data_IF_744512298911
#
_entry.id   IF_744512298911
#
_cell.length_a   1.000
_cell.length_b   1.000
_cell.length_c   1.000
_cell.angle_alpha   90.00
_cell.angle_beta   90.00
_cell.angle_gamma   90.00
#
_symmetry.space_group_name_H-M   'P 1'
#
loop_
_entity.id
_entity.type
_entity.pdbx_description
1 polymer ?
#
# COMPACT_ATOMS: atom_id res chain seq x y z
N UNK A 1 -11.59 -33.10 1.81
CA UNK A 1 -11.77 -31.78 2.02
C UNK A 1 -12.49 -31.81 0.90
N UNK A 2 -13.52 -30.44 0.72
CA UNK A 2 -13.86 -30.49 -0.68
C UNK A 2 -13.44 -29.91 -2.02
N UNK A 3 -12.34 -30.01 -3.09
CA UNK A 3 -11.67 -28.94 -3.68
C UNK A 3 -11.96 -27.74 -3.95
N UNK A 4 -13.75 -27.95 -4.06
CA UNK A 4 -14.58 -26.56 -4.99
C UNK A 4 -14.24 -25.35 -3.64
N UNK A 5 -14.89 -25.98 -2.42
CA UNK A 5 -14.65 -25.31 -1.29
C UNK A 5 -13.30 -24.49 -0.94
N UNK A 6 -12.06 -25.38 -1.34
CA UNK A 6 -10.96 -24.67 -1.29
C UNK A 6 -10.07 -23.45 -2.59
N UNK A 7 -10.86 -23.84 -3.52
CA UNK A 7 -11.06 -22.95 -4.63
C UNK A 7 -11.92 -21.71 -4.93
N UNK A 8 -13.04 -21.80 -4.21
CA UNK A 8 -13.98 -20.92 -3.29
C UNK A 8 -13.09 -19.48 -2.59
N UNK A 9 -12.59 -20.75 -1.71
CA UNK A 9 -12.14 -19.34 -0.46
C UNK A 9 -10.81 -18.79 -0.42
N UNK A 10 -10.20 -19.79 -1.46
CA UNK A 10 -8.82 -19.23 -2.02
C UNK A 10 -8.95 -17.61 -2.67
N UNK A 11 -9.94 -17.96 -3.71
CA UNK A 11 -10.72 -17.14 -4.50
C UNK A 11 -10.88 -15.76 -3.81
N UNK A 12 -12.34 -15.78 -3.26
CA UNK A 12 -12.73 -15.04 -2.54
C UNK A 12 -11.48 -14.24 -1.46
N UNK A 13 -11.33 -15.03 -0.73
CA UNK A 13 -9.91 -14.32 0.20
C UNK A 13 -9.13 -13.65 -0.23
N UNK A 14 -8.40 -13.50 -1.66
CA UNK A 14 -7.68 -13.53 -2.49
C UNK A 14 -8.28 -11.78 -2.65
N UNK A 15 -9.22 -11.97 -3.20
CA UNK A 15 -10.11 -10.42 -3.51
C UNK A 15 -10.21 -9.70 -2.83
N UNK A 16 -10.61 -10.03 -1.21
CA UNK A 16 -10.93 -9.06 0.00
C UNK A 16 -9.84 -8.71 0.35
N UNK A 17 -8.53 -9.86 0.27
CA UNK A 17 -7.09 -9.00 0.22
C UNK A 17 -7.11 -7.97 0.02
N UNK A 18 -7.21 -7.86 -1.35
CA UNK A 18 -6.80 -7.08 -2.74
C UNK A 18 -7.51 -5.71 -2.58
N UNK A 19 -8.83 -6.01 -1.99
CA UNK A 19 -9.10 -4.78 -2.07
C UNK A 19 -9.17 -3.86 -0.86
N UNK A 20 -9.07 -4.77 0.03
CA UNK A 20 -8.53 -4.10 1.84
C UNK A 20 -6.87 -3.57 1.66
N UNK A 21 -6.04 -4.31 0.89
CA UNK A 21 -4.58 -3.77 0.05
C UNK A 21 -5.06 -2.61 -0.48
N UNK A 22 -5.65 -2.42 -1.28
CA UNK A 22 -6.03 -1.19 -2.43
C UNK A 22 -6.70 0.13 -1.39
N UNK A 23 -7.48 -0.28 -0.35
CA UNK A 23 -7.96 0.68 0.56
C UNK A 23 -6.83 1.42 1.78
N UNK A 24 -6.05 0.47 1.76
CA UNK A 24 -4.71 0.78 2.98
C UNK A 24 -3.79 1.76 2.05
N UNK A 25 -3.77 1.45 0.86
CA UNK A 25 -2.93 2.35 0.11
C UNK A 25 -3.25 3.48 -0.30
N UNK A 26 -4.49 3.73 -0.60
CA UNK A 26 -5.29 4.87 -0.55
C UNK A 26 -5.21 5.55 0.61
N UNK A 27 -5.30 4.99 1.91
CA UNK A 27 -5.60 5.73 3.58
C UNK A 27 -3.89 6.02 3.81
N UNK A 28 -2.74 5.48 3.33
CA UNK A 28 -1.53 5.66 3.60
C UNK A 28 -1.45 6.72 2.31
N UNK A 29 -1.56 7.05 1.53
CA UNK A 29 -1.25 8.08 0.35
C UNK A 29 -1.75 9.49 0.75
N UNK A 30 -3.43 9.70 1.08
CA UNK A 30 -4.29 10.33 2.02
C UNK A 30 -3.70 10.90 3.25
N UNK A 31 -3.08 10.28 4.23
CA UNK A 31 -2.46 10.05 5.48
C UNK A 31 -1.04 11.26 5.04
N UNK A 32 -0.31 11.03 3.66
CA UNK A 32 1.61 11.48 3.60
C UNK A 32 0.54 13.54 3.41
N UNK A 33 -0.49 13.34 1.91
CA UNK A 33 -0.92 14.13 1.42
C UNK A 33 -1.57 15.38 3.04
N UNK A 34 -1.67 14.71 3.96
CA UNK A 34 -2.30 15.57 4.78
C UNK A 34 -3.82 15.57 4.35
N UNK A 35 -4.23 15.16 3.91
CA UNK A 35 -5.79 15.47 4.01
C UNK A 35 -7.07 15.00 5.49
N UNK A 36 -7.36 15.95 5.70
CA UNK A 36 -8.34 15.97 6.84
C UNK A 36 -9.65 16.88 6.10
N UNK A 37 -10.67 16.47 7.15
CA UNK A 37 -11.85 17.61 7.17
C UNK A 37 -12.22 17.78 8.60
N UNK A 38 -13.40 18.42 8.80
CA UNK A 38 -14.05 18.26 10.25
C UNK A 38 -14.58 17.05 10.66
N UNK A 39 -15.18 15.91 10.00
CA UNK A 39 -15.86 14.93 10.22
C UNK A 39 -14.96 13.69 10.27
N UNK A 40 -13.26 13.88 9.46
CA UNK A 40 -12.45 13.16 9.60
C UNK A 40 -11.09 13.57 10.11
N UNK A 41 -10.62 13.63 10.79
CA UNK A 41 -9.35 13.74 12.06
C UNK A 41 -8.09 13.13 11.12
N UNK A 42 -7.11 13.43 11.44
CA UNK A 42 -6.15 12.50 11.03
C UNK A 42 -5.64 11.16 11.36
N UNK A 43 -5.65 11.23 13.05
CA UNK A 43 -5.70 9.86 14.03
C UNK A 43 -6.17 9.09 13.29
N UNK A 44 -7.90 8.98 12.58
CA UNK A 44 -8.67 8.34 12.18
C UNK A 44 -7.95 7.29 11.24
N UNK A 45 -7.55 8.28 9.93
CA UNK A 45 -6.79 7.95 8.66
C UNK A 45 -6.03 6.50 9.33
N UNK A 46 -5.08 7.44 10.27
CA UNK A 46 -3.93 6.49 10.71
C UNK A 46 -4.53 5.59 11.81
N UNK A 47 -5.58 5.17 12.25
CA UNK A 47 -5.98 3.96 13.27
C UNK A 47 -6.67 2.86 11.86
N UNK A 48 -7.49 3.51 10.55
CA UNK A 48 -8.26 3.12 10.21
C UNK A 48 -6.99 2.12 8.75
N UNK A 49 -6.14 2.91 8.47
CA UNK A 49 -4.91 2.26 7.88
C UNK A 49 -4.76 1.04 8.38
N UNK A 50 -4.28 1.16 9.70
CA UNK A 50 -3.59 0.13 10.94
C UNK A 50 -4.54 -1.27 10.73
N UNK A 51 -5.87 -0.73 11.02
CA UNK A 51 -6.69 -2.30 11.28
C UNK A 51 -7.08 -2.55 9.82
N UNK A 52 -7.66 -1.94 8.69
CA UNK A 52 -7.54 -2.48 7.62
C UNK A 52 -6.30 -3.23 6.72
N UNK A 53 -5.04 -2.67 7.49
CA UNK A 53 -3.72 -3.62 7.26
C UNK A 53 -3.69 -4.96 7.83
N UNK A 54 -4.03 -5.33 9.26
CA UNK A 54 -4.11 -6.28 10.01
C UNK A 54 -5.31 -7.26 9.35
N UNK A 55 -6.05 -6.68 8.94
CA UNK A 55 -7.73 -7.12 8.46
C UNK A 55 -7.11 -7.84 6.49
N UNK A 56 -6.13 -7.40 5.97
CA UNK A 56 -5.77 -7.66 4.78
C UNK A 56 -5.24 -8.58 5.02
N UNK A 57 -3.74 -9.00 5.83
CA UNK A 57 -2.84 -9.70 6.40
C UNK A 57 -3.53 -11.58 6.54
N UNK A 58 -4.80 -11.18 7.65
CA UNK A 58 -5.74 -12.28 8.13
C UNK A 58 -5.90 -12.75 6.91
N UNK A 59 -6.78 -11.78 5.63
CA UNK A 59 -7.18 -12.36 4.52
C UNK A 59 -6.10 -13.12 3.38
N UNK A 60 -5.07 -12.46 3.60
CA UNK A 60 -3.88 -13.14 2.76
C UNK A 60 -3.40 -13.99 3.15
N UNK A 61 -3.05 -14.50 4.49
CA UNK A 61 -2.98 -15.59 5.26
C UNK A 61 -3.89 -16.78 5.00
N UNK A 62 -5.35 -16.88 4.94
CA UNK A 62 -6.36 -17.61 4.35
C UNK A 62 -5.79 -17.67 2.41
N UNK A 63 -6.00 -17.01 2.08
CA UNK A 63 -5.88 -17.33 1.08
C UNK A 63 -4.07 -18.05 0.45
N UNK A 64 -3.09 -17.56 0.60
CA UNK A 64 -2.03 -18.40 0.52
C UNK A 64 -2.49 -19.68 1.03
N UNK A 65 -2.83 -20.16 2.51
CA UNK A 65 -3.23 -21.25 3.06
C UNK A 65 -3.69 -22.05 2.03
N UNK A 66 -4.93 -21.86 1.66
CA UNK A 66 -6.36 -22.58 1.52
C UNK A 66 -5.27 -22.53 -0.06
N UNK A 67 -4.67 -21.78 -1.15
CA UNK A 67 -4.24 -22.10 -2.36
C UNK A 67 -2.47 -23.72 -2.05
N UNK A 68 -2.17 -22.82 -1.02
CA UNK A 68 -1.11 -24.13 -0.46
C UNK A 68 -1.96 -25.84 -0.46
N UNK A 69 -2.85 -25.57 -0.06
CA UNK A 69 -4.13 -27.12 0.38
C UNK A 69 -4.69 -27.50 -0.51
N UNK A 70 -5.03 -26.58 -1.85
CA UNK A 70 -5.61 -27.02 -2.91
C UNK A 70 -4.75 -28.42 -4.05
N UNK A 71 -5.54 -29.19 -3.93
CA UNK A 71 -4.89 -30.37 -4.88
C UNK A 71 -4.55 -29.98 -6.05
N UNK A 72 -5.39 -28.94 -6.72
CA UNK A 72 -5.73 -28.72 -7.83
C UNK A 72 -4.83 -27.87 -8.50
N UNK A 73 -4.19 -27.21 -8.09
CA UNK A 73 -2.88 -26.23 -7.97
C UNK A 73 -1.79 -27.09 -7.79
N UNK A 74 -1.63 -27.92 -7.20
CA UNK A 74 0.02 -28.61 -6.78
C UNK A 74 0.83 -27.60 -6.44
N UNK A 75 0.39 -26.13 -5.59
CA UNK A 75 1.68 -25.20 -5.63
C UNK A 75 2.62 -25.60 -4.32
N UNK A 76 1.91 -26.63 -3.32
CA UNK A 76 2.76 -26.87 -2.04
C UNK A 76 3.53 -25.61 -1.40
N UNK A 77 4.34 -26.01 -0.41
CA UNK A 77 4.79 -25.27 0.63
C UNK A 77 5.97 -24.51 -0.19
N UNK A 78 6.81 -25.12 -1.16
CA UNK A 78 8.05 -24.21 -1.55
C UNK A 78 7.63 -23.03 -2.38
N UNK A 79 6.90 -23.52 -3.58
CA UNK A 79 6.13 -22.15 -4.49
C UNK A 79 5.59 -21.34 -4.06
N UNK A 80 5.02 -21.24 -2.38
CA UNK A 80 4.01 -20.26 -1.83
C UNK A 80 5.57 -19.34 -1.04
N UNK A 81 6.50 -20.15 -1.15
CA UNK A 81 7.75 -19.46 -0.53
C UNK A 81 8.97 -18.84 -1.75
N UNK A 82 8.67 -19.53 -2.41
CA UNK A 82 9.93 -19.29 -3.44
C UNK A 82 9.34 -19.34 -5.04
N UNK A 83 9.79 -17.60 -5.41
CA UNK A 83 9.61 -17.17 -6.58
C UNK A 83 9.91 -18.27 -7.61
N UNK A 84 8.74 -18.41 -8.36
CA UNK A 84 8.90 -19.39 -9.73
C UNK A 84 9.24 -20.64 -9.37
N UNK A 85 8.98 -21.44 -8.50
CA UNK A 85 9.33 -22.12 -8.19
C UNK A 85 7.49 -23.32 -8.18
N UNK A 86 6.78 -22.71 -8.83
CA UNK A 86 5.34 -23.00 -8.89
C UNK A 86 5.52 -23.88 -10.24
N UNK A 87 5.25 -24.77 -10.26
CA UNK A 87 4.30 -25.98 -11.94
C UNK A 87 3.30 -24.99 -12.42
N UNK A 88 2.49 -24.41 -11.20
CA UNK A 88 1.17 -23.89 -12.15
C UNK A 88 1.50 -22.13 -12.36
N UNK A 89 1.65 -21.88 -13.59
CA UNK A 89 1.72 -20.24 -13.98
C UNK A 89 3.30 -20.05 -13.18
N UNK A 90 4.40 -20.40 -13.59
CA UNK A 90 5.70 -19.74 -12.65
C UNK A 90 5.64 -18.38 -12.64
N UNK A 91 5.45 -17.17 -13.56
CA UNK A 91 5.25 -15.60 -13.26
C UNK A 91 4.90 -15.75 -12.56
N UNK A 92 3.28 -15.47 -12.71
CA UNK A 92 2.06 -14.97 -12.54
C UNK A 92 2.35 -15.30 -10.62
N UNK A 93 2.55 -16.82 -10.23
CA UNK A 93 2.65 -17.05 -8.97
C UNK A 93 3.79 -16.37 -7.99
N UNK A 94 5.05 -16.35 -8.80
CA UNK A 94 6.10 -15.56 -8.60
C UNK A 94 5.96 -13.92 -7.95
N UNK A 95 5.01 -13.26 -8.85
CA UNK A 95 4.83 -12.21 -8.73
C UNK A 95 4.09 -11.66 -7.11
N UNK A 96 3.18 -12.82 -7.04
CA UNK A 96 2.07 -12.71 -5.75
C UNK A 96 3.31 -12.83 -4.75
N UNK A 97 4.39 -13.95 -4.93
CA UNK A 97 5.22 -14.47 -3.82
C UNK A 97 6.33 -13.25 -3.55
N UNK A 98 6.41 -11.89 -4.42
CA UNK A 98 7.33 -11.27 -4.63
C UNK A 98 6.41 -10.09 -3.70
N UNK A 99 5.03 -9.73 -4.16
CA UNK A 99 4.35 -9.44 -3.04
C UNK A 99 4.50 -9.26 -2.12
N UNK A 100 3.80 -10.42 -1.82
CA UNK A 100 4.17 -10.83 -0.44
C UNK A 100 5.57 -10.66 0.84
N UNK A 101 6.84 -10.77 0.17
CA UNK A 101 8.01 -10.94 0.71
C UNK A 101 7.47 -8.90 1.03
N UNK A 102 7.59 -7.57 0.00
CA UNK A 102 7.36 -6.64 0.43
C UNK A 102 6.64 -6.44 0.99
N UNK A 103 5.17 -6.98 1.02
CA UNK A 103 4.45 -6.47 2.17
C UNK A 103 4.67 -7.33 3.83
N UNK A 104 4.88 -8.36 3.76
CA UNK A 104 6.13 -8.93 5.00
C UNK A 104 7.01 -8.01 5.45
N UNK A 105 8.07 -7.61 5.01
CA UNK A 105 8.74 -6.66 5.17
C UNK A 105 8.28 -5.24 5.29
N UNK A 106 7.07 -4.91 4.89
CA UNK A 106 6.47 -3.62 5.67
C UNK A 106 5.61 -3.75 6.90
N UNK A 107 5.26 -4.95 7.00
CA UNK A 107 4.55 -6.01 8.09
C UNK A 107 5.73 -5.50 9.24
N UNK A 108 6.51 -6.11 9.18
CA UNK A 108 7.65 -6.41 10.17
C UNK A 108 8.28 -5.33 10.34
N UNK A 109 8.61 -4.33 9.48
CA UNK A 109 9.26 -2.90 9.90
C UNK A 109 8.63 -2.05 10.49
N UNK A 110 7.03 -2.33 10.70
CA UNK A 110 6.05 -1.31 10.81
C UNK A 110 6.40 -1.95 12.41
N UNK A 111 6.09 -3.45 12.63
CA UNK A 111 5.86 -3.78 14.04
C UNK A 111 7.39 -3.53 14.87
N UNK A 112 8.22 -3.31 14.63
CA UNK A 112 9.96 -2.79 14.84
C UNK A 112 10.02 -1.26 14.70
N UNK A 113 9.48 -0.66 14.27
CA UNK A 113 9.65 0.78 14.19
C UNK A 113 10.28 1.41 15.01
N UNK A 114 10.17 1.12 16.45
CA UNK A 114 10.41 2.03 17.32
C UNK A 114 11.73 1.29 17.56
N UNK A 115 12.20 0.33 17.42
CA UNK A 115 13.54 -0.07 17.16
C UNK A 115 14.60 -0.06 16.31
N UNK A 116 13.89 0.31 15.01
CA UNK A 116 14.70 0.10 14.24
C UNK A 116 15.01 1.89 12.90
N UNK A 117 14.04 2.46 13.48
CA UNK A 117 14.18 4.19 13.83
C UNK A 117 13.44 4.47 12.69
N UNK A 118 12.73 5.53 12.41
CA UNK A 118 12.16 5.72 10.99
C UNK A 118 12.61 6.49 10.02
N UNK A 119 13.68 6.24 9.81
CA UNK A 119 14.57 6.53 8.50
C UNK A 119 14.22 5.22 7.84
N UNK A 120 15.06 3.92 8.05
CA UNK A 120 14.72 3.05 8.00
C UNK A 120 13.56 2.08 7.46
N UNK A 121 12.25 2.21 8.62
CA UNK A 121 10.99 1.90 8.52
C UNK A 121 10.64 2.84 7.04
N UNK A 122 10.63 3.89 6.92
CA UNK A 122 9.92 4.41 6.02
C UNK A 122 10.59 4.31 4.48
N UNK A 123 11.79 3.71 4.48
CA UNK A 123 12.45 3.28 3.26
C UNK A 123 11.76 2.03 2.33
N UNK A 124 11.49 1.08 3.38
CA UNK A 124 10.91 -0.09 3.64
C UNK A 124 9.89 0.22 3.70
N UNK A 125 9.18 0.98 4.01
CA UNK A 125 7.47 1.47 3.88
C UNK A 125 7.37 1.97 2.25
N UNK A 126 8.15 2.51 1.48
CA UNK A 126 7.80 2.62 0.45
C UNK A 126 8.00 1.77 -0.94
N UNK A 127 8.23 0.07 -0.31
CA UNK A 127 7.94 -0.67 -1.06
C UNK A 127 6.49 -1.26 -1.02
N UNK A 128 5.55 -0.26 -0.69
CA UNK A 128 4.51 -0.29 -0.73
C UNK A 128 4.23 0.02 -2.40
N UNK A 129 4.84 0.55 -3.37
CA UNK A 129 4.58 1.46 -4.72
C UNK A 129 4.55 0.04 -5.59
N UNK A 130 5.88 -0.58 -4.87
CA UNK A 130 6.31 -2.00 -5.96
C UNK A 130 4.92 -3.10 -5.56
N UNK A 131 4.80 -3.31 -4.21
CA UNK A 131 3.85 -4.45 -3.72
C UNK A 131 2.46 -4.35 -3.93
N UNK A 132 1.99 -3.77 -4.31
CA UNK A 132 0.29 -3.34 -4.71
C UNK A 132 0.22 -3.63 -6.28
N UNK A 133 1.26 -3.09 -7.02
CA UNK A 133 1.35 -3.00 -8.36
C UNK A 133 1.39 -4.78 -8.62
N UNK A 134 2.49 -5.35 -7.83
CA UNK A 134 2.68 -6.98 -8.31
C UNK A 134 1.62 -7.94 -7.98
N UNK A 135 0.75 -7.09 -6.55
CA UNK A 135 -0.60 -7.79 -6.18
C UNK A 135 -1.60 -7.75 -7.72
N UNK A 136 -2.02 -6.47 -7.77
CA UNK A 136 -2.51 -6.58 -9.01
C UNK A 136 -2.58 -7.67 -10.55
N UNK A 137 -1.06 -7.28 -10.91
CA UNK A 137 -0.47 -8.07 -11.80
C UNK A 137 -0.89 -9.50 -11.83
N UNK A 138 -0.42 -10.27 -10.00
CA UNK A 138 -0.81 -11.45 -9.94
C UNK A 138 -2.08 -12.07 -10.00
N UNK A 139 -3.23 -10.98 -9.59
CA UNK A 139 -4.85 -11.27 -9.42
C UNK A 139 -5.45 -11.43 -10.62
N UNK A 140 -5.07 -10.06 -11.81
CA UNK A 140 -5.27 -10.70 -12.81
C UNK A 140 -4.51 -11.51 -13.96
N UNK A 141 -3.37 -12.33 -13.76
CA UNK A 141 -2.51 -13.14 -14.61
C UNK A 141 -2.88 -14.74 -13.90
N UNK A 142 -2.80 -14.71 -12.53
CA UNK A 142 -2.72 -15.91 -11.74
C UNK A 142 -3.71 -16.77 -11.94
N UNK A 143 -5.22 -16.16 -11.73
CA UNK A 143 -6.35 -17.01 -11.31
C UNK A 143 -6.70 -17.21 -12.83
N UNK A 144 -7.90 -18.30 -12.69
CA UNK A 144 -9.01 -18.71 -14.45
C UNK A 144 -9.85 -17.46 -14.90
N UNK A 145 -10.46 -17.20 -13.91
CA UNK A 145 -11.34 -15.69 -14.17
C UNK A 145 -10.56 -14.25 -13.57
N UNK A 146 -8.98 -14.52 -14.06
CA UNK A 146 -8.12 -13.42 -13.74
C UNK A 146 -8.95 -11.53 -14.95
N UNK A 147 -9.12 -12.49 -15.84
CA UNK A 147 -9.86 -11.56 -16.97
C UNK A 147 -11.07 -11.42 -17.09
N UNK A 148 -12.11 -12.46 -16.49
CA UNK A 148 -13.93 -12.03 -16.43
C UNK A 148 -14.32 -10.84 -16.40
N UNK A 149 -14.99 -10.09 -16.98
CA UNK A 149 -15.72 -9.06 -16.35
C UNK A 149 -16.16 -8.13 -14.82
N UNK A 150 -16.37 -9.35 -14.11
CA UNK A 150 -16.88 -9.15 -13.06
C UNK A 150 -15.21 -8.35 -11.96
N UNK A 151 -14.42 -9.55 -12.34
CA UNK A 151 -13.36 -9.08 -11.51
C UNK A 151 -12.21 -7.99 -12.16
N UNK A 152 -12.45 -7.81 -13.67
CA UNK A 152 -11.77 -6.69 -14.27
C UNK A 152 -12.31 -5.46 -13.92
N UNK A 153 -13.72 -5.26 -13.18
CA UNK A 153 -14.94 -4.12 -12.77
C UNK A 153 -13.96 -3.83 -11.66
N UNK A 154 -13.29 -5.22 -10.34
CA UNK A 154 -12.91 -5.09 -9.26
C UNK A 154 -11.66 -4.38 -9.65
N UNK A 155 -11.07 -4.68 -10.03
CA UNK A 155 -9.33 -4.71 -10.12
C UNK A 155 -9.55 -3.03 -10.67
N UNK A 156 -10.48 -2.59 -11.93
CA UNK A 156 -10.40 -1.49 -12.41
C UNK A 156 -10.72 -0.24 -11.42
N UNK A 157 -11.79 -0.81 -10.32
CA UNK A 157 -12.13 -0.13 -9.06
C UNK A 157 -10.93 0.01 -8.37
N UNK A 158 -10.11 -1.09 -8.06
CA UNK A 158 -8.99 -0.39 -6.80
C UNK A 158 -8.10 0.16 -7.76
N UNK A 159 -8.14 0.07 -9.27
CA UNK A 159 -6.83 0.93 -9.62
C UNK A 159 -6.83 2.35 -9.87
N UNK A 160 -8.63 2.73 -10.20
CA UNK A 160 -8.96 4.16 -9.82
C UNK A 160 -8.67 4.88 -9.07
N UNK A 161 -9.39 3.73 -7.69
CA UNK A 161 -9.05 4.58 -6.53
C UNK A 161 -7.73 5.05 -5.98
N UNK A 162 -6.66 4.15 -6.09
CA UNK A 162 -5.97 4.40 -5.45
C UNK A 162 -4.96 5.19 -6.65
N UNK A 163 -4.94 5.21 -7.84
CA UNK A 163 -4.32 6.38 -9.12
C UNK A 163 -5.18 7.90 -8.33
N UNK A 164 -6.38 7.68 -8.20
CA UNK A 164 -7.37 8.96 -7.23
C UNK A 164 -6.63 9.33 -6.54
N UNK A 165 -5.99 8.51 -5.44
CA UNK A 165 -5.51 8.77 -4.08
C UNK A 165 -4.10 9.75 -4.54
N UNK A 166 -3.59 8.79 -5.23
CA UNK A 166 -1.83 9.00 -5.54
C UNK A 166 -2.19 11.04 -6.21
N UNK A 167 -2.81 10.78 -7.24
CA UNK A 167 -3.18 11.82 -8.01
C UNK A 167 -3.13 13.49 -7.01
N UNK A 168 -3.99 12.91 -5.90
CA UNK A 168 -4.45 13.72 -4.78
C UNK A 168 -3.19 14.68 -4.29
N UNK A 169 -2.33 13.56 -4.02
CA UNK A 169 -1.12 13.54 -3.25
C UNK A 169 0.40 14.19 -3.81
N UNK A 170 0.22 14.03 -5.00
CA UNK A 170 0.95 14.69 -5.64
C UNK A 170 0.65 16.34 -5.96
N UNK A 171 -0.62 16.68 -6.38
CA UNK A 171 -0.80 17.83 -6.42
C UNK A 171 -1.24 18.92 -4.79
N UNK A 172 -1.25 18.01 -3.46
CA UNK A 172 -1.03 18.20 -2.57
C UNK A 172 0.52 19.03 -1.79
N UNK A 173 0.85 18.07 -2.72
CA UNK A 173 2.71 18.27 -2.65
C UNK A 173 2.59 19.85 -3.06
N UNK A 174 2.47 20.17 -4.05
CA UNK A 174 2.85 20.89 -5.17
C UNK A 174 2.60 22.14 -4.64
N UNK A 175 1.30 22.36 -4.32
CA UNK A 175 0.32 23.41 -3.41
C UNK A 175 1.55 23.93 -2.09
N UNK A 176 1.80 23.17 -1.63
CA UNK A 176 2.38 23.25 -0.22
C UNK A 176 3.99 23.87 -1.09
N UNK A 177 4.69 23.51 -1.53
CA UNK A 177 5.73 23.70 -2.30
C UNK A 177 5.68 25.81 -2.88
N UNK A 178 4.31 25.90 -3.38
CA UNK A 178 4.01 26.99 -4.02
C UNK A 178 4.02 27.99 -2.93
N UNK A 179 3.75 27.34 -1.54
CA UNK A 179 3.21 28.23 -0.58
C UNK A 179 4.41 29.08 0.58
N UNK A 180 5.73 28.31 0.16
CA UNK A 180 6.88 28.29 1.28
C UNK A 180 7.29 29.70 0.56
N UNK A 181 7.06 30.74 1.36
CA UNK A 181 7.59 32.37 0.79
C UNK A 181 9.40 32.20 0.13
N UNK A 182 9.49 32.62 -0.61
CA UNK A 182 11.11 32.81 -1.02
C UNK A 182 11.70 33.65 0.35
N UNK A 183 12.12 32.79 1.45
CA UNK A 183 12.59 33.50 2.37
C UNK A 183 14.23 33.96 2.14
N UNK A 184 14.44 33.35 0.91
CA UNK A 184 15.84 33.66 0.65
C UNK A 184 16.02 35.58 -0.19
N UNK A 185 14.84 35.85 -0.51
CA UNK A 185 14.41 36.97 -0.52
C UNK A 185 14.60 38.22 0.22
N UNK A 186 13.80 37.72 1.47
CA UNK A 186 12.99 38.41 2.29
C UNK A 186 14.52 38.87 3.58
N UNK A 187 15.65 38.26 3.07
CA UNK A 187 16.98 38.62 4.15
C UNK A 187 17.34 40.04 3.36
N UNK A 188 17.31 40.65 2.55
CA UNK A 188 17.80 41.80 1.53
C UNK A 188 17.71 43.03 2.43
N UNK A 189 17.00 43.18 3.18
CA UNK A 189 16.04 44.62 3.89
C UNK A 189 16.60 45.18 5.24
N UNK A 190 17.58 45.04 5.21
CA UNK A 190 18.45 45.64 6.19
C UNK A 190 17.45 46.52 7.51
N UNK A 191 17.27 46.04 8.32
CA UNK A 191 16.36 46.71 9.27
C UNK A 191 16.84 48.16 9.49
N UNK A 192 16.11 49.16 9.04
CA UNK A 192 16.86 50.39 9.76
C UNK A 192 17.01 50.49 11.14
N UNK A 193 17.95 50.49 11.81
CA UNK A 193 18.47 50.51 12.76
C UNK A 193 17.95 52.18 13.53
N UNK A 194 17.37 52.69 13.88
CA UNK A 194 16.99 53.73 14.15
C UNK A 194 18.21 54.60 15.51
N UNK A 195 19.00 55.18 14.85
CA UNK A 195 19.90 55.28 16.47
C UNK A 195 19.25 56.05 17.60
N UNK A 196 20.28 55.28 18.65
CA UNK A 196 19.17 55.49 19.78
C UNK A 196 19.40 57.27 20.62
N UNK A 197 19.87 57.93 19.75
CA UNK A 197 20.41 59.70 20.34
C UNK A 197 19.28 60.43 19.72
N UNK A 198 17.89 59.45 19.54
CA UNK A 198 16.54 60.65 19.22
C UNK A 198 15.48 61.21 20.31
N UNK A 199 15.80 60.82 21.18
CA UNK A 199 15.14 61.03 22.10
C UNK A 199 15.75 61.80 23.55
N UNK A 200 16.12 63.50 23.04
CA UNK A 200 16.36 64.09 24.28
C UNK A 200 15.41 65.14 23.87
#
# INVERSE_FOLDING_TARGET
>A
MNTQLLWFVARGSGIVSLILFSAVACLGLLAVARAQSTWWPRFLTVEVHRSLALLSVAFLAVHILTAVLDPFTHLGLLAAVLPLASTYRPIQTGLGVISLYLATAMIVTSLLRDRIGHSLWRAVHWSAYAAWPLAIAHSITAGSDGTAPWMLVVTGACVFAVGTALFYRLQAGDTNRRRLPDVATGLADPVPVEPAWRND
#
